data_IF_054194350825
#
_entry.id   IF_054194350825
#
_cell.length_a   1.000
_cell.length_b   1.000
_cell.length_c   1.000
_cell.angle_alpha   90.00
_cell.angle_beta   90.00
_cell.angle_gamma   90.00
#
_symmetry.space_group_name_H-M   'P 1'
#
loop_
_entity.id
_entity.type
_entity.pdbx_description
1 polymer ?
#
# COMPACT_ATOMS: atom_id res chain seq x y z
N UNK A 1 -40.88 -10.70 -0.56
CA UNK A 1 -40.17 -11.97 -0.65
C UNK A 1 -39.47 -12.04 -1.56
N UNK A 2 -38.20 -11.46 -1.46
CA UNK A 2 -37.31 -11.35 -2.26
C UNK A 2 -36.63 -13.15 -2.26
N UNK A 3 -36.14 -13.42 -3.78
CA UNK A 3 -35.65 -14.50 -4.32
C UNK A 3 -34.74 -14.74 -3.68
N UNK A 4 -34.63 -16.02 -3.26
CA UNK A 4 -33.42 -16.66 -2.42
C UNK A 4 -33.16 -17.28 -3.65
N UNK A 5 -31.91 -17.11 -4.89
CA UNK A 5 -31.15 -17.67 -5.58
C UNK A 5 -30.48 -18.96 -5.00
N UNK A 6 -30.81 -20.13 -4.73
CA UNK A 6 -30.80 -21.34 -4.52
C UNK A 6 -29.42 -21.95 -4.77
N UNK A 7 -28.29 -22.45 -4.84
CA UNK A 7 -27.19 -22.65 -5.58
C UNK A 7 -26.23 -22.62 -5.31
N UNK A 8 -25.67 -21.29 -4.76
CA UNK A 8 -24.26 -20.68 -5.34
C UNK A 8 -23.30 -21.31 -3.51
N UNK A 9 -22.20 -21.76 -3.82
CA UNK A 9 -21.53 -22.00 -2.94
C UNK A 9 -21.08 -20.78 -2.08
N UNK A 10 -20.89 -20.74 -0.63
CA UNK A 10 -20.47 -19.24 -0.01
C UNK A 10 -19.15 -18.97 -0.37
N UNK A 11 -19.17 -17.68 -0.69
CA UNK A 11 -18.12 -16.63 -1.17
C UNK A 11 -16.68 -17.08 -0.36
N UNK A 12 -15.69 -17.83 -0.40
CA UNK A 12 -14.40 -18.39 0.44
C UNK A 12 -14.13 -17.17 0.56
N UNK A 13 -13.98 -16.62 1.83
CA UNK A 13 -12.61 -15.31 2.30
C UNK A 13 -11.48 -16.64 2.93
N UNK A 14 -10.16 -16.24 2.57
CA UNK A 14 -8.90 -15.81 2.94
C UNK A 14 -8.29 -15.11 2.91
N UNK A 15 -7.18 -14.72 4.20
CA UNK A 15 -6.17 -13.84 4.18
C UNK A 15 -4.58 -14.01 4.24
N UNK A 16 -4.10 -14.51 2.97
CA UNK A 16 -3.03 -15.17 3.15
C UNK A 16 -1.66 -14.08 2.85
N UNK A 17 -0.46 -14.61 3.26
CA UNK A 17 0.50 -14.27 2.35
C UNK A 17 1.19 -14.84 1.35
N UNK A 18 2.03 -14.48 0.54
CA UNK A 18 2.55 -15.47 0.07
C UNK A 18 3.60 -14.26 -1.16
N UNK A 19 5.00 -15.05 -1.81
CA UNK A 19 5.99 -14.27 -2.36
C UNK A 19 5.46 -13.89 -3.61
N UNK A 20 4.99 -14.58 -4.32
CA UNK A 20 4.14 -13.98 -5.39
C UNK A 20 3.01 -12.89 -5.78
N UNK A 21 1.83 -13.12 -4.57
CA UNK A 21 1.13 -11.94 -4.55
C UNK A 21 1.54 -10.69 -3.99
N UNK A 22 2.82 -10.56 -3.19
CA UNK A 22 3.16 -9.73 -2.79
C UNK A 22 4.28 -8.93 -3.40
N UNK A 23 5.20 -9.96 -3.97
CA UNK A 23 6.29 -9.40 -5.85
C UNK A 23 5.21 -8.61 -5.96
N UNK A 24 3.78 -9.21 -7.12
CA UNK A 24 3.25 -8.96 -8.41
C UNK A 24 2.28 -7.09 -7.56
N UNK A 25 2.48 -7.26 -6.13
CA UNK A 25 1.83 -5.88 -6.36
C UNK A 25 2.82 -4.78 -5.89
N UNK A 26 4.02 -5.42 -5.48
CA UNK A 26 5.31 -4.16 -5.22
C UNK A 26 5.82 -3.93 -6.67
N UNK A 27 5.85 -4.99 -7.62
CA UNK A 27 6.64 -4.57 -9.08
C UNK A 27 5.60 -3.59 -9.63
N UNK A 28 4.29 -3.65 -9.47
CA UNK A 28 3.38 -3.14 -9.88
C UNK A 28 3.29 -1.40 -9.30
N UNK A 29 3.84 -1.37 -8.49
CA UNK A 29 3.85 -0.31 -7.38
C UNK A 29 5.27 0.46 -8.03
N UNK A 30 6.29 -0.32 -8.26
CA UNK A 30 7.43 0.37 -8.72
C UNK A 30 7.29 0.96 -10.08
N UNK A 31 6.73 0.50 -10.89
CA UNK A 31 6.80 0.24 -12.04
C UNK A 31 5.54 1.98 -12.05
N UNK A 32 4.77 2.18 -11.45
CA UNK A 32 4.23 3.41 -11.40
C UNK A 32 5.16 4.78 -10.76
N UNK A 33 6.24 4.57 -9.60
CA UNK A 33 6.79 5.32 -8.63
C UNK A 33 8.11 6.42 -9.69
N UNK A 34 6.84 7.05 -10.26
CA UNK A 34 7.68 7.98 -11.23
C UNK A 34 7.86 9.59 -10.43
N UNK A 35 7.26 9.70 -9.06
CA UNK A 35 6.95 11.27 -8.16
C UNK A 35 6.69 10.76 -6.76
N UNK A 36 7.90 11.03 -6.27
CA UNK A 36 8.33 11.13 -5.08
C UNK A 36 7.38 11.86 -3.84
N UNK A 37 6.17 12.70 -4.58
CA UNK A 37 5.01 13.47 -3.94
C UNK A 37 4.06 12.18 -3.77
N UNK A 38 4.01 11.85 -4.23
CA UNK A 38 2.85 10.29 -4.44
C UNK A 38 3.23 8.97 -3.94
N UNK A 39 4.45 8.54 -3.90
CA UNK A 39 4.70 7.47 -3.50
C UNK A 39 5.88 7.44 -2.18
N UNK A 40 5.82 6.23 -1.86
CA UNK A 40 6.92 5.58 -0.40
C UNK A 40 8.32 6.00 -1.38
N UNK A 41 8.91 6.25 -0.72
CA UNK A 41 10.40 7.02 -0.96
C UNK A 41 10.98 6.06 -1.28
N UNK A 42 10.99 4.44 -0.53
CA UNK A 42 11.75 3.15 -1.56
C UNK A 42 11.43 3.07 -2.73
N UNK A 43 9.93 2.98 -2.97
CA UNK A 43 9.54 2.41 -4.09
C UNK A 43 9.97 3.38 -5.76
N UNK A 44 10.18 4.73 -5.18
CA UNK A 44 10.75 5.95 -6.57
C UNK A 44 12.17 5.62 -5.85
N UNK A 45 13.02 5.25 -4.90
CA UNK A 45 14.94 4.98 -5.00
C UNK A 45 14.91 4.20 -5.67
N UNK A 46 14.14 2.77 -5.13
CA UNK A 46 14.14 1.25 -5.48
C UNK A 46 13.89 1.62 -7.27
N UNK A 47 12.76 2.31 -8.00
CA UNK A 47 12.92 2.42 -9.15
C UNK A 47 14.03 3.35 -10.39
N UNK A 48 14.61 4.23 -9.88
CA UNK A 48 16.01 4.68 -9.45
C UNK A 48 16.81 4.19 -9.73
N UNK A 49 17.03 3.06 -8.90
CA UNK A 49 18.56 2.16 -8.71
C UNK A 49 18.28 0.98 -9.60
N UNK A 50 17.67 0.56 -10.74
CA UNK A 50 16.85 -0.25 -11.93
C UNK A 50 18.07 0.62 -12.76
N UNK A 51 17.98 1.78 -13.12
CA UNK A 51 19.10 1.89 -13.98
C UNK A 51 18.59 2.21 -15.63
N UNK A 52 19.08 2.42 -16.34
CA UNK A 52 18.07 2.66 -17.64
C UNK A 52 17.62 1.81 -18.60
N UNK A 53 18.51 0.52 -18.32
CA UNK A 53 18.67 -0.48 -19.39
C UNK A 53 16.92 -1.26 -18.46
N UNK A 54 17.34 -1.90 -17.43
CA UNK A 54 16.44 -2.11 -16.58
C UNK A 54 15.28 -1.52 -16.21
N UNK A 55 15.01 -0.05 -16.62
CA UNK A 55 13.79 0.95 -16.72
C UNK A 55 13.08 0.79 -17.52
N UNK A 56 13.76 0.05 -18.41
CA UNK A 56 13.50 0.45 -19.95
C UNK A 56 13.05 -1.24 -20.21
N UNK A 57 13.42 -1.98 -19.87
CA UNK A 57 12.71 -3.77 -19.71
C UNK A 57 11.46 -4.01 -18.70
N UNK A 58 11.36 -3.21 -17.65
CA UNK A 58 10.59 -3.06 -16.68
C UNK A 58 9.08 -2.22 -17.51
N UNK A 59 9.87 -1.11 -17.81
CA UNK A 59 8.51 -0.40 -19.08
C UNK A 59 8.03 -0.96 -20.53
N UNK A 60 8.93 -1.78 -20.53
CA UNK A 60 8.47 -2.63 -21.85
C UNK A 60 7.29 -3.94 -21.42
N UNK A 61 8.08 -4.80 -20.34
CA UNK A 61 7.46 -5.89 -20.46
C UNK A 61 6.25 -5.72 -19.41
N UNK A 62 5.77 -4.55 -18.36
CA UNK A 62 4.59 -4.38 -17.76
C UNK A 62 3.51 -3.36 -18.69
N UNK A 63 4.22 -2.64 -19.25
CA UNK A 63 3.27 -1.90 -20.27
C UNK A 63 2.88 -2.38 -21.92
N UNK A 64 3.12 -3.56 -21.71
CA UNK A 64 1.58 -4.90 -22.85
C UNK A 64 0.47 -4.25 -22.55
N UNK A 65 -0.28 -4.54 -21.06
CA UNK A 65 -1.27 -4.13 -21.30
C UNK A 65 -1.97 -2.53 -21.19
N UNK A 66 -1.01 -1.78 -20.85
CA UNK A 66 -1.48 -0.33 -21.37
C UNK A 66 -1.03 0.00 -19.53
N UNK A 67 -2.01 1.09 -18.92
CA UNK A 67 -2.26 1.35 -17.78
C UNK A 67 -2.23 0.46 -16.72
N UNK A 68 -3.01 -0.76 -17.11
CA UNK A 68 -3.27 -2.05 -16.40
C UNK A 68 -2.47 -2.67 -16.36
N UNK A 69 -1.86 -3.60 -15.55
CA UNK A 69 -0.59 -4.50 -15.50
C UNK A 69 -0.83 -6.03 -15.55
N UNK A 70 -1.93 -5.79 -16.55
CA UNK A 70 -2.65 -7.77 -16.41
C UNK A 70 -1.84 -8.62 -17.07
N UNK A 71 -0.62 -8.66 -17.81
CA UNK A 71 0.89 -9.29 -18.21
C UNK A 71 1.25 -9.53 -16.65
N UNK A 72 1.18 -9.31 -15.39
CA UNK A 72 1.84 -9.34 -14.69
C UNK A 72 1.53 -10.34 -13.58
N UNK A 73 0.07 -10.24 -13.97
CA UNK A 73 -1.26 -10.98 -12.98
C UNK A 73 -1.33 -12.16 -14.33
N UNK A 74 -0.87 -12.46 -14.98
CA UNK A 74 -1.07 -13.56 -16.07
C UNK A 74 -0.51 -14.01 -15.71
N UNK A 75 1.26 -13.71 -15.36
CA UNK A 75 1.78 -14.68 -14.76
C UNK A 75 1.93 -15.24 -13.56
N UNK A 76 1.39 -14.11 -12.47
CA UNK A 76 1.03 -15.13 -11.62
C UNK A 76 -0.10 -15.69 -11.22
N UNK A 77 -1.02 -15.90 -11.85
CA UNK A 77 -2.23 -16.65 -12.58
C UNK A 77 -1.66 -17.81 -12.90
N UNK A 78 -0.99 -18.22 -13.59
CA UNK A 78 -0.10 -19.25 -14.21
C UNK A 78 0.38 -20.14 -13.27
N UNK A 79 0.72 -19.71 -12.41
CA UNK A 79 1.32 -20.42 -10.82
C UNK A 79 0.20 -20.68 -10.27
N UNK A 80 -0.97 -20.13 -10.22
CA UNK A 80 -2.33 -20.14 -9.15
C UNK A 80 -1.67 -20.61 -7.60
N UNK A 81 -1.59 -19.36 -7.09
CA UNK A 81 -1.08 -18.83 -5.84
C UNK A 81 -1.96 -19.45 -4.76
N UNK A 82 -3.38 -20.06 -5.14
CA UNK A 82 -4.34 -20.20 -4.15
C UNK A 82 -4.06 -21.97 -3.80
N UNK A 83 -3.24 -22.70 -4.69
CA UNK A 83 -3.27 -24.30 -4.59
C UNK A 83 -2.58 -24.61 -3.30
N UNK A 84 -2.66 -25.50 -2.48
CA UNK A 84 -2.77 -25.66 -1.02
C UNK A 84 -1.09 -25.73 -1.25
N UNK A 85 -0.56 -26.35 -2.11
CA UNK A 85 0.85 -26.49 -2.75
C UNK A 85 1.93 -25.16 -2.32
N UNK A 86 1.31 -24.39 -3.03
CA UNK A 86 1.59 -22.96 -3.61
C UNK A 86 1.46 -21.93 -2.66
N UNK A 87 0.56 -22.01 -1.78
CA UNK A 87 0.56 -21.13 -0.17
C UNK A 87 1.67 -20.60 0.34
N UNK A 88 2.47 -21.25 0.50
CA UNK A 88 3.98 -20.98 1.30
C UNK A 88 5.01 -21.05 0.43
N UNK A 89 5.26 -21.00 -1.26
CA UNK A 89 5.70 -21.10 -2.16
C UNK A 89 6.40 -19.63 -2.16
N UNK A 90 7.92 -19.73 -1.79
CA UNK A 90 8.95 -18.75 -2.13
C UNK A 90 9.11 -18.19 -3.68
N UNK A 91 10.07 -17.52 -3.56
CA UNK A 91 10.40 -16.64 -5.04
C UNK A 91 11.10 -18.12 -6.18
N UNK A 92 12.12 -18.86 -5.22
CA UNK A 92 12.94 -20.22 -6.34
C UNK A 92 11.52 -20.36 -6.99
N UNK A 93 10.71 -21.21 -6.45
CA UNK A 93 9.40 -22.03 -6.59
C UNK A 93 8.76 -21.33 -7.45
N UNK A 94 8.63 -20.12 -7.77
CA UNK A 94 7.62 -19.49 -8.60
C UNK A 94 8.34 -18.89 -9.70
N UNK A 95 9.55 -18.71 -9.62
CA UNK A 95 10.52 -18.77 -10.98
C UNK A 95 10.72 -19.47 -11.61
N UNK A 96 10.95 -20.70 -11.07
CA UNK A 96 10.96 -22.16 -11.50
C UNK A 96 9.59 -23.07 -12.18
N UNK A 97 8.83 -22.44 -11.74
CA UNK A 97 7.69 -22.63 -12.48
C UNK A 97 7.38 -22.17 -13.87
N UNK A 98 7.79 -20.40 -13.75
CA UNK A 98 7.51 -19.71 -14.68
C UNK A 98 9.03 -20.26 -15.73
N UNK A 99 10.17 -20.78 -15.16
CA UNK A 99 11.17 -21.15 -16.39
C UNK A 99 10.69 -22.53 -17.27
N UNK A 100 9.48 -23.64 -16.38
CA UNK A 100 9.31 -24.65 -16.78
C UNK A 100 8.18 -24.26 -18.15
N UNK A 101 7.99 -22.78 -17.87
CA UNK A 101 6.57 -23.22 -18.87
C UNK A 101 7.21 -22.57 -20.57
N UNK A 102 6.45 -23.77 -21.35
CA UNK A 102 6.98 -23.21 -22.91
C UNK A 102 6.85 -21.49 -23.42
N UNK A 103 7.75 -21.33 -24.00
CA UNK A 103 7.76 -20.01 -24.38
C UNK A 103 6.28 -19.33 -24.99
N UNK A 104 5.76 -20.20 -25.66
CA UNK A 104 4.77 -20.11 -26.30
C UNK A 104 3.24 -19.15 -25.19
N UNK A 105 3.49 -19.83 -23.99
CA UNK A 105 3.16 -19.47 -23.27
C UNK A 105 2.83 -17.98 -22.56
N UNK A 106 3.72 -17.59 -22.80
CA UNK A 106 4.48 -15.77 -22.36
C UNK A 106 3.78 -15.18 -23.66
N UNK A 107 3.54 -15.69 -24.79
CA UNK A 107 2.77 -14.94 -26.06
C UNK A 107 1.62 -14.87 -25.74
N UNK A 108 1.27 -16.07 -25.29
CA UNK A 108 -0.62 -16.36 -24.77
C UNK A 108 -1.02 -15.14 -23.69
N UNK A 109 0.34 -15.10 -22.54
CA UNK A 109 -0.35 -14.07 -21.47
C UNK A 109 -0.24 -13.26 -22.05
N UNK A 110 0.92 -12.35 -23.02
CA UNK A 110 0.87 -11.10 -23.57
C UNK A 110 -0.36 -10.52 -24.20
N UNK A 111 -1.07 -11.55 -25.16
CA UNK A 111 -1.92 -11.73 -25.63
C UNK A 111 -3.47 -11.51 -24.91
N UNK A 112 -3.58 -12.54 -23.92
CA UNK A 112 -4.70 -12.41 -22.63
C UNK A 112 -4.81 -11.38 -22.09
N UNK A 113 -3.52 -10.55 -21.28
CA UNK A 113 -3.34 -9.50 -20.91
C UNK A 113 -3.55 -8.49 -21.67
N UNK A 114 -3.58 -8.71 -23.12
CA UNK A 114 -4.24 -7.11 -24.37
C UNK A 114 -5.69 -7.32 -24.24
N UNK A 115 -5.74 -8.66 -24.51
CA UNK A 115 -7.51 -9.03 -24.08
C UNK A 115 -8.30 -8.08 -23.69
N UNK A 116 -7.66 -8.57 -22.21
CA UNK A 116 -7.97 -8.13 -20.80
C UNK A 116 -8.41 -6.24 -20.68
N UNK A 117 -7.46 -5.44 -21.86
CA UNK A 117 -7.48 -4.41 -21.78
C UNK A 117 -8.91 -4.09 -22.66
N UNK A 118 -9.00 -4.85 -23.60
CA UNK A 118 -9.61 -4.27 -24.71
C UNK A 118 -11.29 -4.41 -23.91
N UNK A 119 -11.66 -5.94 -22.85
CA UNK A 119 -12.63 -5.91 -22.28
C UNK A 119 -13.10 -4.69 -21.61
N UNK A 120 -11.85 -4.38 -20.60
CA UNK A 120 -12.27 -3.23 -19.92
C UNK A 120 -12.60 -1.88 -20.44
N UNK A 121 -12.35 -1.78 -21.85
CA UNK A 121 -12.93 -0.85 -22.52
C UNK A 121 -14.21 -0.87 -23.43
N UNK A 122 -14.58 -2.42 -23.41
CA UNK A 122 -16.24 -2.28 -23.99
C UNK A 122 -15.35 -3.04 -25.17
N UNK A 123 -14.54 -3.66 -25.57
CA UNK A 123 -14.07 -4.12 -26.92
C UNK A 123 -14.09 -5.60 -26.53
N UNK A 124 -13.98 -6.23 -28.08
CA UNK A 124 -14.00 -7.26 -28.23
C UNK A 124 -13.33 -8.15 -29.54
N UNK A 125 -11.95 -8.04 -29.46
CA UNK A 125 -11.01 -8.05 -29.94
C UNK A 125 -10.21 -9.47 -30.45
N UNK A 126 -10.36 -10.35 -31.67
CA UNK A 126 -9.74 -11.45 -32.26
C UNK A 126 -7.60 -11.19 -31.93
N UNK A 127 -7.04 -12.28 -31.64
CA UNK A 127 -6.05 -12.26 -31.33
C UNK A 127 -5.58 -12.62 -33.60
N UNK A 128 -4.54 -11.54 -33.85
CA UNK A 128 -4.23 -12.22 -35.21
C UNK A 128 -3.84 -13.03 -35.55
N UNK A 129 -4.11 -14.19 -36.28
CA UNK A 129 -3.20 -15.51 -36.95
C UNK A 129 -1.98 -15.38 -37.83
N UNK A 130 -1.69 -14.40 -37.70
CA UNK A 130 -0.75 -14.03 -39.43
C UNK A 130 0.53 -13.52 -38.09
N UNK A 131 1.91 -13.77 -38.22
CA UNK A 131 3.08 -13.51 -37.97
C UNK A 131 3.55 -12.35 -38.74
N UNK A 132 2.52 -11.20 -39.09
CA UNK A 132 3.21 -10.12 -40.05
C UNK A 132 3.26 -8.83 -38.74
N UNK A 133 4.54 -8.36 -38.68
CA UNK A 133 4.37 -7.59 -37.61
C UNK A 133 3.18 -6.33 -37.54
N UNK A 134 3.21 -5.42 -38.81
CA UNK A 134 2.50 -4.81 -39.04
C UNK A 134 0.76 -5.26 -38.37
N UNK A 135 0.23 -5.65 -38.90
CA UNK A 135 -1.09 -6.51 -38.15
C UNK A 135 -0.72 -6.58 -36.62
N UNK A 136 0.29 -7.43 -36.09
CA UNK A 136 0.58 -7.39 -34.50
C UNK A 136 0.27 -5.79 -34.30
N UNK A 137 0.97 -4.70 -34.84
CA UNK A 137 1.45 -3.60 -34.18
C UNK A 137 0.40 -2.98 -34.21
N UNK A 138 -1.08 -2.94 -34.87
CA UNK A 138 -1.89 -2.49 -34.88
C UNK A 138 -2.85 -3.09 -33.99
N UNK A 139 -2.74 -4.76 -33.62
CA UNK A 139 -3.59 -5.16 -32.13
C UNK A 139 -3.02 -4.38 -31.00
N UNK A 140 -1.45 -4.57 -30.80
CA UNK A 140 -1.17 -3.42 -29.74
C UNK A 140 -1.29 -2.25 -29.11
N UNK A 141 -1.05 -1.23 -30.52
CA UNK A 141 -1.14 0.23 -30.44
C UNK A 141 -2.51 0.56 -29.34
N UNK A 142 -3.49 0.33 -29.45
CA UNK A 142 -4.45 1.08 -28.62
C UNK A 142 -3.85 1.02 -27.15
N UNK A 143 -3.53 -0.54 -26.73
CA UNK A 143 -3.33 -0.71 -25.27
C UNK A 143 -1.77 -0.31 -24.64
N UNK A 144 -1.37 0.20 -25.44
CA UNK A 144 -0.29 0.22 -24.76
C UNK A 144 0.13 1.73 -24.29
N UNK A 145 1.22 1.90 -22.90
CA UNK A 145 0.95 3.12 -22.58
C UNK A 145 2.83 4.14 -22.52
N UNK A 146 3.69 2.93 -22.07
CA UNK A 146 4.70 3.40 -21.84
C UNK A 146 5.95 2.48 -22.53
N UNK A 147 5.57 1.23 -22.92
CA UNK A 147 6.40 0.27 -23.67
C UNK A 147 6.43 0.83 -24.91
N UNK A 148 7.30 0.70 -25.80
CA UNK A 148 7.79 0.82 -27.53
C UNK A 148 6.96 -0.57 -28.33
N UNK A 149 5.72 -0.07 -28.79
CA UNK A 149 5.02 -0.78 -29.53
C UNK A 149 5.89 -1.90 -30.80
N UNK A 150 6.93 -1.04 -31.21
CA UNK A 150 7.17 -1.71 -32.19
C UNK A 150 8.45 -3.03 -31.37
N UNK A 151 8.82 -2.77 -29.88
CA UNK A 151 9.47 -3.87 -29.54
C UNK A 151 8.77 -4.82 -28.58
N UNK A 152 7.26 -4.68 -28.51
CA UNK A 152 6.30 -5.69 -28.10
C UNK A 152 6.03 -6.33 -29.09
N UNK A 153 5.79 -6.08 -30.10
CA UNK A 153 5.72 -6.54 -31.21
C UNK A 153 6.75 -7.79 -31.74
N UNK A 154 8.03 -7.38 -31.63
CA UNK A 154 8.91 -8.35 -32.15
C UNK A 154 8.91 -9.11 -30.11
N UNK A 155 8.37 -8.80 -29.55
CA UNK A 155 8.91 -10.08 -28.34
C UNK A 155 8.02 -11.08 -28.64
N UNK A 156 6.67 -10.48 -28.85
CA UNK A 156 5.37 -11.42 -28.72
C UNK A 156 5.39 -12.04 -30.23
N UNK A 157 6.19 -12.07 -30.98
CA UNK A 157 6.70 -12.61 -32.52
C UNK A 157 7.84 -13.80 -31.89
N UNK A 158 9.09 -13.42 -30.97
CA UNK A 158 9.70 -14.01 -30.65
C UNK A 158 9.68 -14.17 -29.33
N UNK A 159 8.61 -15.55 -28.91
CA UNK A 159 8.23 -15.53 -27.76
C UNK A 159 9.67 -15.84 -26.44
N UNK A 160 10.54 -17.04 -27.44
CA UNK A 160 11.82 -17.20 -26.16
C UNK A 160 12.13 -16.10 -25.78
N UNK A 161 12.52 -14.87 -26.66
CA UNK A 161 13.07 -13.51 -25.94
C UNK A 161 12.47 -12.74 -24.87
N UNK A 162 10.71 -13.15 -25.09
CA UNK A 162 9.76 -12.63 -24.31
C UNK A 162 9.91 -13.11 -22.70
N UNK A 163 9.55 -14.79 -22.84
CA UNK A 163 10.08 -15.48 -22.27
C UNK A 163 12.02 -14.96 -21.26
N UNK A 164 12.47 -15.06 -21.63
CA UNK A 164 13.76 -14.84 -20.86
C UNK A 164 14.21 -13.92 -20.79
N UNK A 165 13.75 -12.54 -21.29
CA UNK A 165 13.36 -11.19 -20.56
C UNK A 165 12.43 -10.95 -19.37
N UNK A 166 11.59 -11.42 -19.41
CA UNK A 166 10.14 -11.75 -18.47
C UNK A 166 10.91 -12.15 -16.88
N UNK A 167 11.24 -13.57 -17.13
CA UNK A 167 12.64 -14.09 -16.38
C UNK A 167 13.51 -13.86 -15.65
N UNK A 168 14.51 -13.09 -16.32
CA UNK A 168 15.33 -12.19 -16.26
C UNK A 168 15.10 -10.99 -15.18
N UNK A 169 14.03 -9.95 -15.82
CA UNK A 169 13.50 -8.81 -14.82
C UNK A 169 12.88 -9.78 -13.48
N UNK A 170 12.10 -10.18 -13.37
CA UNK A 170 11.94 -10.77 -12.21
C UNK A 170 12.88 -11.44 -11.42
N UNK A 171 13.77 -12.52 -11.79
CA UNK A 171 15.14 -12.07 -10.96
C UNK A 171 15.85 -11.87 -10.31
N UNK A 172 16.28 -10.62 -11.03
CA UNK A 172 16.74 -9.09 -10.80
C UNK A 172 16.47 -8.48 -9.90
N UNK A 173 14.86 -8.03 -10.63
CA UNK A 173 13.80 -7.46 -9.28
C UNK A 173 14.26 -8.14 -7.71
N UNK A 174 13.86 -9.01 -7.68
CA UNK A 174 14.07 -9.70 -6.78
C UNK A 174 15.12 -9.95 -6.18
N UNK A 175 16.30 -10.45 -6.16
CA UNK A 175 17.55 -10.35 -6.02
C UNK A 175 18.03 -9.02 -5.39
N UNK A 176 18.20 -8.30 -6.41
CA UNK A 176 18.54 -6.98 -6.53
C UNK A 176 18.10 -5.70 -5.16
N UNK A 177 16.85 -5.93 -5.51
CA UNK A 177 15.80 -4.66 -4.53
C UNK A 177 15.16 -5.28 -3.36
N UNK A 178 14.26 -6.46 -3.62
CA UNK A 178 13.13 -7.06 -2.90
C UNK A 178 13.52 -8.22 -1.71
N UNK A 179 13.96 -8.89 -2.21
CA UNK A 179 14.65 -10.11 -1.63
C UNK A 179 14.65 -9.69 0.36
N UNK A 180 15.78 -8.81 0.58
CA UNK A 180 16.05 -8.23 1.98
C UNK A 180 14.68 -7.41 2.43
N UNK A 181 14.34 -6.44 1.44
CA UNK A 181 12.94 -5.89 1.48
C UNK A 181 11.91 -6.73 2.24
N UNK A 182 11.70 -8.27 1.45
CA UNK A 182 9.95 -8.94 1.86
C UNK A 182 10.80 -9.26 3.12
N UNK A 183 11.72 -9.47 3.73
CA UNK A 183 12.62 -10.30 4.71
C UNK A 183 12.12 -9.46 5.84
N UNK A 184 12.24 -8.35 5.49
CA UNK A 184 12.37 -7.10 6.34
C UNK A 184 10.64 -6.65 7.19
N UNK A 185 9.67 -6.53 6.37
CA UNK A 185 8.77 -6.84 6.26
C UNK A 185 7.34 -7.90 6.41
N UNK A 186 8.13 -8.99 6.20
CA UNK A 186 7.24 -9.89 6.71
C UNK A 186 6.68 -10.34 8.13
N UNK A 187 7.65 -9.94 9.42
CA UNK A 187 6.95 -9.83 10.54
C UNK A 187 5.91 -9.03 10.73
N UNK A 188 5.59 -7.79 9.76
CA UNK A 188 4.67 -6.56 9.92
C UNK A 188 4.06 -7.41 9.24
N UNK A 189 4.05 -8.19 8.23
CA UNK A 189 2.57 -8.69 6.93
C UNK A 189 2.27 -9.64 8.12
N UNK A 190 3.17 -10.39 8.70
CA UNK A 190 2.22 -12.00 9.53
C UNK A 190 1.59 -11.52 10.55
N UNK A 191 1.83 -10.08 11.62
CA UNK A 191 1.21 -9.68 12.31
C UNK A 191 -0.19 -9.20 11.95
N UNK A 192 -0.28 -8.35 10.51
CA UNK A 192 -1.23 -7.64 10.22
C UNK A 192 -2.54 -8.96 9.94
N UNK A 193 -1.75 -10.06 9.05
CA UNK A 193 -2.67 -11.38 8.62
C UNK A 193 -2.85 -11.95 9.81
N UNK A 194 -1.99 -12.35 11.09
CA UNK A 194 -2.75 -12.86 12.20
C UNK A 194 -4.17 -11.94 12.83
N UNK A 195 -3.84 -10.51 12.90
CA UNK A 195 -5.12 -9.94 13.15
C UNK A 195 -6.58 -9.35 12.54
N UNK A 196 -5.91 -9.64 10.99
CA UNK A 196 -7.02 -9.85 10.13
C UNK A 196 -7.88 -11.42 10.06
N UNK A 197 -7.31 -12.26 10.44
CA UNK A 197 -7.59 -13.55 10.62
C UNK A 197 -8.18 -13.92 11.94
N UNK A 198 -8.44 -13.20 12.68
CA UNK A 198 -9.31 -13.36 14.04
C UNK A 198 -10.14 -12.41 14.44
N UNK A 199 -10.01 -11.30 13.24
CA UNK A 199 -11.74 -10.30 12.72
C UNK A 199 -12.73 -11.60 11.84
N UNK A 200 -13.48 -10.91 12.83
CA UNK A 200 -15.00 -11.72 11.91
C UNK A 200 -15.62 -10.39 10.95
N UNK A 201 -15.36 -10.46 9.63
CA UNK A 201 -16.27 -9.56 8.93
C UNK A 201 -17.27 -9.74 8.72
N UNK A 202 -18.55 -8.77 8.80
CA UNK A 202 -19.85 -9.33 8.33
C UNK A 202 -19.69 -9.28 6.57
N UNK A 203 -18.95 -8.91 5.55
CA UNK A 203 -18.90 -8.59 4.03
C UNK A 203 -17.72 -8.77 3.68
N UNK A 204 -17.29 -8.86 2.36
CA UNK A 204 -16.01 -9.00 1.67
C UNK A 204 -16.16 -6.91 1.54
N UNK A 205 -16.78 -6.22 1.29
CA UNK A 205 -16.93 -4.69 1.30
C UNK A 205 -16.45 -4.00 2.73
N UNK A 206 -17.14 -4.68 3.86
CA UNK A 206 -16.45 -4.26 5.14
C UNK A 206 -15.29 -4.96 5.65
N UNK A 207 -15.04 -5.67 5.01
CA UNK A 207 -13.44 -6.39 5.41
C UNK A 207 -12.09 -5.44 4.60
N UNK A 208 -13.03 -5.17 3.26
CA UNK A 208 -12.16 -4.44 3.08
C UNK A 208 -11.76 -2.87 3.20
N UNK A 209 -13.17 -2.26 3.78
CA UNK A 209 -13.01 -0.96 4.29
C UNK A 209 -12.04 -1.01 5.56
N UNK A 210 -12.49 -2.30 6.71
CA UNK A 210 -11.64 -2.29 8.04
C UNK A 210 -10.08 -2.40 7.54
N UNK A 211 -9.64 -3.42 6.77
CA UNK A 211 -8.20 -3.51 6.51
C UNK A 211 -7.26 -2.40 5.40
N UNK A 212 -8.35 -1.93 4.75
CA UNK A 212 -7.57 -0.96 3.93
C UNK A 212 -8.04 0.55 4.05
N UNK A 213 -8.98 0.68 4.62
CA UNK A 213 -9.85 1.63 5.17
C UNK A 213 -10.43 2.71 3.74
N UNK A 214 -10.54 1.85 2.99
CA UNK A 214 -11.18 2.87 1.21
C UNK A 214 -12.54 1.58 1.25
N UNK A 215 -13.42 2.23 0.71
CA UNK A 215 -14.88 1.41 0.11
C UNK A 215 -14.47 0.54 -0.81
N UNK A 216 -14.98 -0.68 -1.10
CA UNK A 216 -14.83 -1.26 -2.37
C UNK A 216 -14.80 -0.48 -3.02
N UNK A 217 -13.90 -0.63 -4.20
CA UNK A 217 -14.02 -0.09 -5.55
C UNK A 217 -15.37 -0.38 -6.16
N UNK A 218 -16.07 0.29 -7.04
CA UNK A 218 -17.58 0.12 -7.51
C UNK A 218 -17.47 -1.77 -8.67
N UNK A 219 -16.08 -1.45 -9.54
CA UNK A 219 -16.33 -2.36 -10.19
C UNK A 219 -15.70 -3.50 -10.03
N UNK A 220 -15.16 -3.82 -8.77
CA UNK A 220 -15.14 -4.81 -7.62
C UNK A 220 -16.88 -5.30 -7.16
N UNK A 221 -17.49 -4.29 -6.94
CA UNK A 221 -18.19 -4.68 -5.94
C UNK A 221 -19.69 -5.67 -7.32
N UNK A 222 -19.49 -4.83 -8.00
CA UNK A 222 -20.16 -5.61 -9.79
C UNK A 222 -20.36 -6.54 -10.09
N UNK A 223 -18.47 -7.46 -9.56
CA UNK A 223 -17.89 -8.36 -10.46
C UNK A 223 -18.07 -9.30 -9.48
N UNK A 224 -18.40 -8.87 -8.06
CA UNK A 224 -18.41 -10.05 -6.73
C UNK A 224 -19.23 -10.96 -7.21
N UNK A 225 -20.43 -11.22 -7.75
CA UNK A 225 -21.48 -12.34 -8.43
C UNK A 225 -20.40 -13.48 -9.01
N UNK A 226 -19.53 -13.25 -9.55
CA UNK A 226 -18.68 -13.72 -10.32
C UNK A 226 -17.27 -14.13 -9.67
N UNK A 227 -17.47 -14.16 -8.97
CA UNK A 227 -16.29 -15.03 -7.41
C UNK A 227 -17.07 -15.72 -6.42
N UNK A 228 -15.94 -16.40 -6.89
CA UNK A 228 -16.45 -17.41 -5.69
C UNK A 228 -14.86 -17.94 -4.65
N UNK A 229 -13.74 -17.34 -4.75
CA UNK A 229 -13.08 -16.79 -3.55
C UNK A 229 -12.45 -15.48 -3.70
N UNK A 230 -12.23 -15.13 -2.71
CA UNK A 230 -11.65 -13.38 -2.17
C UNK A 230 -10.49 -13.88 -1.42
N UNK A 231 -9.34 -13.76 -1.61
CA UNK A 231 -7.95 -13.52 -1.22
C UNK A 231 -7.33 -12.08 -0.55
N UNK A 232 -7.45 -11.58 0.63
CA UNK A 232 -7.00 -10.59 1.17
C UNK A 232 -5.70 -10.92 0.95
N UNK A 233 -4.63 -10.40 0.83
CA UNK A 233 -3.20 -10.13 0.41
C UNK A 233 -2.48 -8.76 0.90
N UNK A 234 -1.74 -8.61 2.16
CA UNK A 234 -1.31 -7.41 3.10
C UNK A 234 -0.02 -7.16 1.92
N UNK A 235 0.19 -5.93 1.50
CA UNK A 235 1.63 -5.24 0.87
C UNK A 235 2.07 -4.34 1.50
N UNK A 236 3.24 -4.18 1.90
CA UNK A 236 3.77 -3.36 2.98
C UNK A 236 3.96 -1.83 2.28
N UNK A 237 4.31 -1.76 0.96
CA UNK A 237 4.84 -0.44 0.46
C UNK A 237 3.52 0.08 -0.44
N UNK A 238 2.04 -0.71 0.09
CA UNK A 238 1.07 -0.49 -0.35
C UNK A 238 0.35 0.85 -0.36
N UNK A 239 1.03 1.64 0.81
CA UNK A 239 0.48 3.39 1.36
C UNK A 239 -0.93 3.33 1.29
N UNK A 240 -1.43 3.77 0.55
CA UNK A 240 -2.96 4.79 0.29
C UNK A 240 -3.10 3.84 -1.38
N UNK A 241 -2.95 3.45 -2.18
CA UNK A 241 -3.10 3.26 -3.06
C UNK A 241 -4.54 2.00 -2.78
N UNK A 242 -5.39 1.95 -3.46
CA UNK A 242 -6.26 1.06 -3.98
C UNK A 242 -5.36 -0.25 -5.49
N UNK A 243 -5.51 -1.58 -4.34
CA UNK A 243 -4.91 -2.41 -5.70
C UNK A 243 -5.76 -3.43 -5.27
N UNK A 244 -6.00 -4.41 -6.50
CA UNK A 244 -6.62 -5.69 -6.47
C UNK A 244 -6.33 -6.30 -7.95
N UNK A 245 -6.43 -7.77 -7.87
CA UNK A 245 -6.40 -8.35 -8.96
C UNK A 245 -7.89 -8.94 -9.16
N UNK A 246 -8.74 -8.92 -10.31
CA UNK A 246 -9.81 -9.66 -10.15
C UNK A 246 -9.78 -10.49 -11.28
N UNK A 247 -10.04 -11.74 -11.47
CA UNK A 247 -9.23 -12.90 -11.87
C UNK A 247 -10.47 -13.60 -12.36
N UNK A 248 -11.75 -13.94 -12.40
CA UNK A 248 -12.81 -14.82 -11.92
C UNK A 248 -12.27 -15.85 -12.04
N UNK A 249 -12.86 -17.24 -11.25
CA UNK A 249 -13.51 -16.65 -9.85
C UNK A 249 -12.47 -16.34 -8.85
N UNK A 250 -11.65 -16.00 -8.87
CA UNK A 250 -10.74 -15.27 -7.98
C UNK A 250 -10.54 -13.55 -7.80
N UNK A 251 -10.62 -13.13 -6.96
CA UNK A 251 -10.44 -11.79 -6.24
C UNK A 251 -9.25 -11.62 -5.36
N UNK A 252 -8.06 -11.04 -5.90
CA UNK A 252 -6.59 -10.45 -4.66
C UNK A 252 -7.48 -9.25 -4.15
N UNK A 253 -7.54 -9.05 -2.43
CA UNK A 253 -8.07 -7.52 -2.41
C UNK A 253 -6.13 -7.24 -1.98
N UNK A 254 -5.52 -5.84 -1.91
CA UNK A 254 -4.72 -6.04 -1.32
C UNK A 254 -4.89 -4.69 -0.23
N UNK A 255 -4.13 -5.54 1.26
CA UNK A 255 -4.37 -3.77 1.57
C UNK A 255 -2.82 -3.60 2.41
N UNK A 256 -2.96 -2.35 2.76
CA UNK A 256 -1.69 -1.83 3.70
C UNK A 256 -1.45 -2.94 4.85
N UNK A 257 -0.56 -3.49 5.29
CA UNK A 257 -0.14 -3.82 6.71
C UNK A 257 0.36 -3.01 7.44
N UNK A 258 1.17 -2.16 6.76
CA UNK A 258 1.48 -1.20 8.01
C UNK A 258 0.24 -0.51 8.56
N UNK A 259 -1.08 -0.52 8.57
CA UNK A 259 -2.16 0.19 8.74
C UNK A 259 -2.06 -0.56 10.05
N UNK A 260 -2.31 -0.03 11.17
CA UNK A 260 -2.84 -0.28 12.62
C UNK A 260 -4.08 -0.24 12.32
N UNK A 261 -5.43 -0.88 12.06
CA UNK A 261 -6.71 -1.51 12.66
C UNK A 261 -7.38 -0.54 13.33
N UNK A 262 -8.58 -0.01 13.40
CA UNK A 262 -9.32 0.75 14.73
C UNK A 262 -9.27 -0.65 15.71
N UNK A 263 -9.22 -1.88 15.37
CA UNK A 263 -8.90 -3.12 16.17
C UNK A 263 -7.81 -3.47 16.57
N UNK A 264 -7.02 -2.15 16.49
CA UNK A 264 -5.65 -2.04 17.27
C UNK A 264 -6.07 -2.22 19.00
N UNK A 265 -6.21 -2.94 19.07
CA UNK A 265 -6.26 -3.12 21.07
C UNK A 265 -4.57 -2.18 21.43
N UNK A 266 -4.43 -1.21 21.92
CA UNK A 266 -2.92 -0.42 22.15
C UNK A 266 -2.29 -1.76 22.24
N UNK A 267 -1.26 -1.79 22.05
CA UNK A 267 -0.10 -2.21 22.45
C UNK A 267 0.56 -1.88 23.77
N UNK A 268 0.08 -3.14 24.98
CA UNK A 268 0.05 -2.87 26.37
C UNK A 268 1.19 -2.02 26.22
N UNK A 269 0.93 -0.61 27.09
CA UNK A 269 2.20 0.43 27.63
C UNK A 269 1.48 1.45 26.20
N UNK A 270 0.50 1.09 25.22
CA UNK A 270 1.01 2.47 24.21
C UNK A 270 -0.02 3.78 25.25
N UNK A 271 0.83 5.13 25.06
CA UNK A 271 0.46 6.11 25.69
C UNK A 271 -0.50 7.09 24.83
N UNK A 272 -0.99 6.35 23.72
CA UNK A 272 -1.96 6.92 22.47
C UNK A 272 -3.51 5.91 22.84
N UNK A 273 -4.47 7.19 23.30
CA UNK A 273 -5.90 6.31 23.16
C UNK A 273 -6.32 6.17 21.81
N UNK A 274 -7.28 4.84 21.73
CA UNK A 274 -7.46 4.55 20.51
C UNK A 274 -8.53 6.05 19.60
N UNK A 275 -9.01 7.02 20.95
CA UNK A 275 -9.90 7.90 20.24
C UNK A 275 -9.53 8.99 20.07
N UNK A 276 -7.93 9.01 19.89
CA UNK A 276 -7.36 10.26 19.52
C UNK A 276 -7.67 10.20 17.90
N UNK A 277 -6.89 9.14 17.59
CA UNK A 277 -7.17 9.62 15.86
C UNK A 277 -8.85 9.85 15.18
N UNK A 278 -9.88 9.40 15.40
CA UNK A 278 -10.95 10.31 15.16
C UNK A 278 -11.16 11.52 15.52
N UNK A 279 -10.34 12.23 16.82
CA UNK A 279 -10.67 13.21 17.41
C UNK A 279 -9.64 13.73 15.90
N UNK A 280 -8.67 13.68 16.07
CA UNK A 280 -7.04 14.47 15.34
C UNK A 280 -8.09 14.28 13.49
N UNK A 281 -8.76 13.24 12.59
CA UNK A 281 -9.61 13.40 11.82
C UNK A 281 -10.60 13.99 11.56
N UNK A 282 -11.10 14.65 12.27
CA UNK A 282 -12.42 15.05 12.73
C UNK A 282 -11.80 16.92 12.49
N UNK A 283 -10.24 16.89 13.05
CA UNK A 283 -9.96 18.29 13.03
C UNK A 283 -9.65 19.11 11.58
N UNK A 284 -8.89 17.78 10.95
CA UNK A 284 -7.70 17.62 10.25
C UNK A 284 -8.71 18.16 8.83
N UNK A 285 -9.04 19.58 9.36
CA UNK A 285 -9.91 20.06 8.00
C UNK A 285 -10.62 21.52 8.10
N UNK A 286 -10.36 22.39 7.20
CA UNK A 286 -9.98 23.73 7.17
C UNK A 286 -11.39 24.42 7.58
N UNK A 287 -12.79 23.79 6.94
CA UNK A 287 -13.82 23.95 7.48
C UNK A 287 -14.66 23.59 8.76
N UNK A 288 -14.05 22.15 9.23
CA UNK A 288 -14.15 22.38 10.06
C UNK A 288 -13.70 22.81 11.45
N UNK A 289 -12.39 22.98 10.94
CA UNK A 289 -11.75 24.22 12.60
C UNK A 289 -12.58 25.33 11.91
N UNK A 290 -12.56 26.20 10.98
CA UNK A 290 -14.12 27.25 11.02
C UNK A 290 -15.44 27.10 11.72
N UNK A 291 -15.66 26.07 11.80
CA UNK A 291 -17.04 25.49 12.60
C UNK A 291 -16.97 25.91 13.81
N UNK A 292 -15.75 25.26 14.65
CA UNK A 292 -14.84 25.25 15.74
C UNK A 292 -14.61 26.75 15.60
N UNK A 293 -14.27 27.49 15.28
CA UNK A 293 -14.02 29.08 15.55
C UNK A 293 -15.32 29.81 15.71
N UNK A 294 -16.63 29.43 14.87
CA UNK A 294 -17.44 30.14 14.79
C UNK A 294 -18.44 30.10 16.28
N UNK A 295 -17.88 28.43 16.89
CA UNK A 295 -18.63 28.21 18.44
C UNK A 295 -17.96 28.43 19.18
N UNK A 296 -16.91 28.75 19.30
CA UNK A 296 -15.92 29.54 20.55
C UNK A 296 -16.71 30.68 21.49
N UNK A 297 -17.34 31.14 21.06
CA UNK A 297 -18.55 31.76 21.72
C UNK A 297 -19.65 32.12 22.17
N UNK A 298 -19.99 30.66 22.06
CA UNK A 298 -21.80 30.41 22.17
C UNK A 298 -21.61 29.02 21.13
N UNK A 299 -22.99 28.68 21.67
CA UNK A 299 -23.70 27.47 20.94
C UNK A 299 -24.28 28.48 19.85
N UNK A 300 -24.29 27.89 18.60
CA UNK A 300 -25.26 27.86 17.19
C UNK A 300 -25.73 27.08 16.88
N UNK A 301 -27.15 27.64 15.95
CA UNK A 301 -27.94 26.99 15.19
C UNK A 301 -27.54 26.80 14.07
N UNK A 302 -27.74 25.55 13.44
CA UNK A 302 -27.03 24.91 12.05
C UNK A 302 -27.55 26.05 10.77
N UNK A 303 -28.21 26.42 10.47
CA UNK A 303 -28.48 27.91 9.51
C UNK A 303 -27.55 28.80 9.68
N UNK A 304 -27.26 29.53 11.10
CA UNK A 304 -26.08 30.44 11.42
C UNK A 304 -24.83 30.02 10.81
N UNK A 305 -24.82 28.97 11.08
CA UNK A 305 -23.19 28.32 10.89
C UNK A 305 -22.81 28.22 8.96
N UNK A 306 -24.29 27.85 8.57
CA UNK A 306 -24.55 28.18 6.85
C UNK A 306 -24.45 29.20 6.14
N UNK A 307 -25.18 29.66 6.69
CA UNK A 307 -25.00 31.88 6.76
C UNK A 307 -23.21 31.97 6.87
N UNK A 308 -22.74 31.84 7.76
CA UNK A 308 -21.41 32.66 8.22
C UNK A 308 -20.14 31.68 7.01
N UNK A 309 -20.42 30.43 6.64
CA UNK A 309 -19.40 29.78 6.34
C UNK A 309 -19.78 29.49 4.24
N UNK A 310 -20.78 30.68 3.64
CA UNK A 310 -20.77 30.45 3.00
C UNK A 310 -21.34 29.44 2.23
N UNK A 311 -21.32 27.96 2.53
CA UNK A 311 -21.49 26.71 1.51
C UNK A 311 -23.01 26.58 2.12
N UNK A 312 -23.34 24.85 1.29
CA UNK A 312 -24.22 24.39 1.07
C UNK A 312 -24.42 23.44 2.39
N UNK A 313 -25.88 23.76 2.91
CA UNK A 313 -26.59 23.17 4.28
C UNK A 313 -26.20 21.77 4.16
N UNK A 314 -26.13 20.89 3.17
CA UNK A 314 -25.73 19.76 3.23
C UNK A 314 -24.57 19.49 3.38
N UNK A 315 -23.53 20.46 2.99
CA UNK A 315 -22.33 20.47 3.38
C UNK A 315 -21.34 20.55 4.72
N UNK A 316 -22.64 21.59 5.80
CA UNK A 316 -22.44 22.23 6.53
C UNK A 316 -23.13 20.75 7.48
N UNK A 317 -23.96 20.33 6.85
CA UNK A 317 -24.87 19.16 8.01
C UNK A 317 -23.76 17.75 8.35
N UNK A 318 -22.88 17.61 7.19
CA UNK A 318 -22.16 16.67 6.81
C UNK A 318 -20.53 16.95 7.57
N UNK A 319 -20.21 17.87 8.26
CA UNK A 319 -19.19 18.75 8.98
C UNK A 319 -18.98 18.42 10.41
N UNK A 320 -20.95 19.11 10.56
CA UNK A 320 -21.28 18.88 12.02
C UNK A 320 -21.31 17.39 12.32
N UNK A 321 -21.97 16.69 11.46
CA UNK A 321 -22.57 15.39 11.79
C UNK A 321 -20.85 14.72 12.36
N UNK A 322 -19.40 14.76 11.27
CA UNK A 322 -18.76 14.11 11.61
C UNK A 322 -18.30 14.98 13.11
N UNK A 323 -17.90 16.08 13.15
CA UNK A 323 -17.72 16.66 14.66
C UNK A 323 -18.42 16.17 16.17
N UNK A 324 -19.58 15.96 15.34
CA UNK A 324 -20.65 15.24 16.71
C UNK A 324 -20.17 13.76 17.14
N UNK A 325 -19.80 12.81 16.12
CA UNK A 325 -19.14 11.66 15.67
C UNK A 325 -17.97 11.25 16.71
N UNK A 326 -17.18 12.21 16.67
CA UNK A 326 -15.76 12.26 17.19
C UNK A 326 -15.75 12.96 18.43
N UNK A 327 -17.70 13.75 18.67
CA UNK A 327 -17.07 13.77 20.14
C UNK A 327 -16.83 15.30 20.78
N UNK A 328 -16.64 16.67 19.33
CA UNK A 328 -15.77 17.67 19.49
C UNK A 328 -16.94 18.74 19.51
N UNK A 329 -18.21 18.35 19.04
CA UNK A 329 -19.57 19.36 19.14
C UNK A 329 -20.69 18.53 19.61
N UNK A 330 -21.46 19.34 20.46
CA UNK A 330 -22.21 18.83 21.30
C UNK A 330 -23.77 18.75 20.73
N UNK A 331 -24.58 18.38 20.33
CA UNK A 331 -25.90 18.98 20.02
C UNK A 331 -26.96 18.87 20.81
N UNK A 332 -27.68 19.85 21.16
CA UNK A 332 -29.19 20.07 22.23
C UNK A 332 -30.15 20.73 21.22
N UNK A 333 -31.23 19.87 20.84
CA UNK A 333 -32.50 20.15 20.31
C UNK A 333 -33.36 21.13 20.94
N UNK A 334 -33.52 22.15 20.42
CA UNK A 334 -34.37 23.29 21.05
C UNK A 334 -35.64 24.17 20.04
N UNK A 335 -36.75 24.19 20.29
CA UNK A 335 -37.56 25.03 19.37
C UNK A 335 -37.27 24.31 17.71
N UNK A 336 -37.53 23.01 17.93
CA UNK A 336 -37.46 22.54 16.23
C UNK A 336 -35.56 22.99 15.78
N UNK A 337 -34.86 23.23 16.11
CA UNK A 337 -33.89 23.99 15.63
C UNK A 337 -32.42 22.56 16.81
N UNK A 338 -31.44 22.36 15.96
CA UNK A 338 -30.33 21.89 16.39
C UNK A 338 -29.05 22.54 16.51
N UNK A 339 -28.78 23.23 18.05
CA UNK A 339 -27.81 23.93 18.46
C UNK A 339 -26.82 22.93 18.70
N UNK A 340 -25.45 23.64 18.43
CA UNK A 340 -24.07 23.23 18.61
C UNK A 340 -23.50 24.63 19.30
N UNK A 341 -22.47 22.97 20.57
CA UNK A 341 -21.65 23.78 21.26
C UNK A 341 -20.43 23.22 21.17
N UNK A 342 -19.16 23.95 21.55
CA UNK A 342 -17.79 23.12 21.39
C UNK A 342 -17.95 22.30 22.88
N UNK A 343 -17.25 20.75 22.50
CA UNK A 343 -17.00 19.81 23.57
C UNK A 343 -15.63 20.33 24.10
N UNK A 344 -15.88 21.27 25.16
CA UNK A 344 -14.55 21.84 25.49
C UNK A 344 -13.66 20.79 26.08
N UNK A 345 -14.32 19.67 27.16
CA UNK A 345 -13.34 18.80 27.36
C UNK A 345 -12.86 18.02 26.66
N UNK A 346 -13.66 17.40 25.57
CA UNK A 346 -12.89 16.53 24.92
C UNK A 346 -12.01 17.20 24.09
N UNK A 347 -12.04 18.29 23.80
CA UNK A 347 -10.75 19.26 22.89
C UNK A 347 -9.50 19.27 24.40
N UNK A 348 -9.44 19.38 25.34
CA UNK A 348 -8.62 19.43 26.41
C UNK A 348 -8.03 17.69 26.25
N UNK A 349 -8.74 16.66 26.29
CA UNK A 349 -8.47 15.73 25.69
C UNK A 349 -7.28 15.49 25.11
N UNK A 350 -7.79 15.80 23.89
CA UNK A 350 -6.97 15.77 22.56
C UNK A 350 -5.53 16.06 22.91
N UNK A 351 -5.47 17.62 23.24
CA UNK A 351 -4.68 18.15 23.28
C UNK A 351 -2.99 17.65 24.35
N UNK A 352 -4.37 17.41 25.77
CA UNK A 352 -3.12 16.70 26.72
C UNK A 352 -2.76 15.29 26.32
N UNK A 353 -3.46 14.77 25.21
CA UNK A 353 -2.91 13.45 24.69
C UNK A 353 -1.30 13.96 23.84
N UNK A 354 -1.90 14.52 22.73
CA UNK A 354 -0.62 15.70 22.04
C UNK A 354 0.47 16.10 22.84
N UNK A 355 0.14 16.39 24.35
CA UNK A 355 1.61 16.73 25.01
C UNK A 355 1.80 15.76 25.25
N UNK A 356 1.52 15.06 25.86
CA UNK A 356 1.84 13.21 26.40
C UNK A 356 2.74 12.92 25.28
N UNK A 357 2.24 12.85 24.28
CA UNK A 357 3.10 12.36 22.77
C UNK A 357 4.61 13.11 22.66
N UNK A 358 4.12 14.63 23.20
CA UNK A 358 5.33 15.27 22.70
C UNK A 358 6.59 15.70 24.34
N UNK A 359 6.45 15.13 25.04
CA UNK A 359 6.74 15.03 25.97
C UNK A 359 8.21 13.98 25.67
N UNK A 360 9.37 14.47 25.36
CA UNK A 360 10.40 14.03 25.50
C UNK A 360 10.60 13.59 27.21
N UNK A 361 10.74 12.59 27.92
CA UNK A 361 11.88 12.38 28.44
C UNK A 361 12.87 12.77 29.05
N UNK A 362 13.04 14.20 29.11
CA UNK A 362 14.76 14.34 29.27
C UNK A 362 15.45 13.67 30.34
N UNK A 363 14.87 12.70 31.19
CA UNK A 363 15.58 12.14 32.07
C UNK A 363 16.16 10.68 31.53
N UNK A 364 15.93 10.03 30.62
CA UNK A 364 16.88 9.24 30.27
C UNK A 364 17.98 9.65 29.97
N UNK A 365 18.46 10.88 28.98
CA UNK A 365 19.62 11.13 28.61
C UNK A 365 20.88 11.45 29.70
N UNK A 366 20.29 11.66 30.75
CA UNK A 366 21.52 12.01 31.48
C UNK A 366 21.69 10.51 32.38
N UNK A 367 21.31 9.40 32.12
CA UNK A 367 21.67 8.18 32.81
C UNK A 367 22.79 7.47 32.08
N UNK A 368 22.37 7.88 30.91
CA UNK A 368 23.56 6.86 30.00
C UNK A 368 25.03 8.15 29.47
N UNK A 369 25.07 9.41 30.10
CA UNK A 369 26.40 10.03 30.20
C UNK A 369 26.51 10.15 31.77
N UNK A 370 26.31 9.25 32.77
CA UNK A 370 27.02 9.10 33.67
C UNK A 370 27.55 8.17 34.29
N UNK A 371 27.41 7.03 33.70
CA UNK A 371 27.98 5.53 33.39
C UNK A 371 29.34 5.60 32.68
N UNK A 372 30.13 6.60 32.06
CA UNK A 372 31.31 6.45 31.19
C UNK A 372 32.33 6.98 32.01
N UNK A 373 32.66 7.52 33.45
CA UNK A 373 33.50 7.68 34.17
C UNK A 373 33.77 7.29 35.26
N UNK A 374 34.10 6.18 35.10
CA UNK A 374 35.00 5.30 36.21
C UNK A 374 36.26 4.17 35.79
N UNK A 375 37.43 5.09 36.08
CA UNK A 375 38.75 4.54 36.23
C UNK A 375 38.69 2.42 36.04
N UNK A 376 39.54 1.99 35.41
CA UNK A 376 40.12 0.96 35.47
C UNK A 376 41.89 1.12 35.59
N UNK A 377 42.28 1.14 36.47
CA UNK A 377 43.64 0.80 36.60
C UNK A 377 43.91 -0.70 36.45
N UNK A 378 45.31 -0.31 35.27
CA UNK A 378 45.72 -2.05 35.21
C UNK A 378 47.16 -1.87 35.84
N UNK A 379 47.33 -3.08 36.64
CA UNK A 379 48.88 -3.32 36.68
C UNK A 379 49.57 -4.06 35.75
N UNK A 380 51.09 -4.10 35.54
CA UNK A 380 51.63 -5.14 35.04
C UNK A 380 51.70 -6.24 34.06
N UNK A 381 52.35 -6.28 33.28
CA UNK A 381 53.60 -7.60 32.71
C UNK A 381 54.33 -6.84 32.13
N UNK A 382 55.42 -6.57 31.54
CA UNK A 382 56.86 -7.18 31.11
C UNK A 382 56.81 -6.87 29.71
N UNK A 383 57.82 -5.92 29.39
CA UNK A 383 59.05 -6.30 28.07
C UNK A 383 59.10 -5.69 27.18
N UNK A 384 60.39 -4.85 27.49
CA UNK A 384 61.43 -4.38 26.21
C UNK A 384 60.34 -3.75 24.95
N UNK A 385 61.22 -2.41 24.42
CA UNK A 385 62.18 -2.24 24.15
C UNK A 385 62.40 -0.71 23.31
N UNK A 386 62.81 0.15 23.60
CA UNK A 386 63.86 1.12 22.52
C UNK A 386 62.37 2.12 21.25
N UNK A 387 63.01 3.23 21.12
CA UNK A 387 63.88 4.39 21.03
C UNK A 387 62.90 6.04 20.92
N UNK A 388 63.83 7.00 21.46
CA UNK A 388 63.80 8.23 21.39
C UNK A 388 62.95 9.24 20.54
N UNK A 389 62.32 10.04 20.97
CA UNK A 389 63.20 11.54 21.01
C UNK A 389 62.56 12.02 19.14
N UNK A 390 62.48 13.06 19.26
CA UNK A 390 62.11 14.71 19.31
C UNK A 390 61.30 15.65 18.69
N UNK A 391 61.23 16.57 19.44
CA UNK A 391 60.21 17.69 19.25
C UNK A 391 61.06 18.74 18.89
N UNK A 392 61.03 19.77 18.27
CA UNK A 392 60.87 21.25 17.85
C UNK A 392 59.79 21.78 17.22
N UNK A 393 59.96 23.47 17.91
CA UNK A 393 58.43 24.11 18.21
C UNK A 393 58.66 25.40 16.82
N UNK A 394 57.47 26.09 17.09
CA UNK A 394 56.95 27.39 16.23
C UNK A 394 58.09 28.48 16.39
N UNK A 395 57.98 29.22 15.52
CA UNK A 395 57.68 30.29 15.83
C UNK A 395 56.81 30.64 15.04
N UNK A 396 56.22 31.91 16.06
CA UNK A 396 55.33 33.13 15.20
C UNK A 396 55.51 34.67 14.67
N UNK A 397 54.94 34.99 14.44
CA UNK A 397 54.31 36.81 13.88
C UNK A 397 55.18 37.22 12.80
N UNK A 398 54.30 37.78 12.10
CA UNK A 398 54.80 38.57 10.67
C UNK A 398 53.57 39.36 10.01
#
# INVERSE_FOLDING_TARGET
MGELLVGRPALKLEIAISVPLDLTSVISLVFRATDARRFERWLVDARKALGAEWEHDLDTLLGFSGRLLYYVEELLMSFDPFRPEHREAGFEEYVAHLKRLPAWAYRSMAIQAMLRVYLDRGALEVPPESDDPAVWRAFFEPGITRADVDEVVRLVLAPEQLKERTVRLLERFWRELYAAEFERALPVMRRAVRQARATTFSSVANAFEELSGHRLPDEVQLALPRVERVTFSPSYYLGNFVQFILYPPELILYFNCQRTSAATQPAEGSVISPDLLPGLRALGDGTRLRIIELLRNGERYAQEIVGMLGISQSAVSRHLAMLEAAGIVTVRPANGMKYYAINSQRLRQIAEELERIGSVDVRATERDNSNGSRAVSSPHAAGRSLLAEDKPPHPAVG
#
